data_IF_703993149152
#
_entry.id   IF_703993149152
#
_cell.length_a   1.000
_cell.length_b   1.000
_cell.length_c   1.000
_cell.angle_alpha   90.00
_cell.angle_beta   90.00
_cell.angle_gamma   90.00
#
_symmetry.space_group_name_H-M   'P 1'
#
loop_
_entity.id
_entity.type
_entity.pdbx_description
1 polymer ?
#
# COMPACT_ATOMS: atom_id res chain seq x y z
N UNK A 1 -5.01 5.12 -14.70
CA UNK A 1 -6.14 5.66 -14.43
C UNK A 1 -6.13 6.16 -13.04
N UNK A 2 -6.97 6.75 -12.47
CA UNK A 2 -7.25 7.75 -11.45
C UNK A 2 -7.63 6.49 -10.75
N UNK A 3 -7.04 6.02 -9.16
CA UNK A 3 -7.75 5.44 -8.47
C UNK A 3 -8.89 5.80 -7.27
N UNK A 4 -9.98 4.97 -7.78
CA UNK A 4 -10.91 5.35 -6.44
C UNK A 4 -10.87 5.32 -5.27
N UNK A 5 -11.16 6.45 -4.42
CA UNK A 5 -11.51 6.80 -3.18
C UNK A 5 -11.21 5.80 -1.94
N UNK A 6 -9.87 5.44 -1.42
CA UNK A 6 -9.89 4.70 -0.26
C UNK A 6 -11.02 4.83 0.80
N UNK A 7 -11.62 3.86 1.30
CA UNK A 7 -12.49 4.10 2.19
C UNK A 7 -12.18 2.90 3.51
N UNK A 8 -11.80 3.35 4.32
CA UNK A 8 -11.47 2.51 5.81
C UNK A 8 -12.43 2.74 6.70
N UNK A 9 -12.80 1.31 7.01
CA UNK A 9 -13.86 1.18 7.78
C UNK A 9 -13.26 0.59 9.12
N UNK A 10 -14.01 0.73 10.32
CA UNK A 10 -13.84 0.43 11.77
C UNK A 10 -13.88 -1.50 11.89
N UNK A 11 -14.22 -2.06 12.57
CA UNK A 11 -14.70 -3.23 13.42
C UNK A 11 -15.94 -3.59 13.54
N UNK A 12 -16.83 -2.12 13.44
CA UNK A 12 -18.14 -1.86 13.55
C UNK A 12 -18.70 -1.23 12.08
N UNK A 13 -17.94 -1.40 11.09
CA UNK A 13 -17.96 -0.63 9.77
C UNK A 13 -18.78 0.70 9.77
N UNK A 14 -18.34 1.37 10.80
CA UNK A 14 -18.45 2.97 10.41
C UNK A 14 -16.90 3.36 9.34
N UNK A 15 -17.11 4.13 8.53
CA UNK A 15 -16.35 5.06 7.91
C UNK A 15 -15.40 5.64 8.89
N UNK A 16 -14.11 5.08 8.81
CA UNK A 16 -12.55 5.58 9.46
C UNK A 16 -12.44 6.86 8.63
N UNK A 17 -12.34 6.79 7.32
CA UNK A 17 -11.09 7.98 6.35
C UNK A 17 -11.88 7.27 4.96
N UNK A 18 -12.12 8.31 4.16
CA UNK A 18 -12.32 8.67 2.80
C UNK A 18 -10.65 9.16 2.37
N UNK A 19 -9.93 8.02 1.63
CA UNK A 19 -8.74 8.78 1.24
C UNK A 19 -8.75 8.99 -0.35
N UNK A 20 -8.43 9.91 -0.91
CA UNK A 20 -7.77 10.66 -2.33
C UNK A 20 -5.97 10.96 -2.57
N UNK A 21 -6.43 10.40 -3.92
CA UNK A 21 -4.38 10.59 -4.07
C UNK A 21 -4.76 10.02 -5.95
N UNK A 22 -3.22 10.36 -5.84
CA UNK A 22 -2.89 10.03 -7.41
C UNK A 22 -2.28 8.77 -7.50
N UNK A 23 -1.83 7.53 -8.64
CA UNK A 23 -1.44 6.99 -8.80
C UNK A 23 -0.91 6.28 -9.96
N UNK A 24 0.63 6.73 -10.10
CA UNK A 24 1.05 6.30 -11.31
C UNK A 24 2.19 4.98 -11.22
N UNK A 25 1.61 3.80 -12.01
CA UNK A 25 2.87 2.83 -11.67
C UNK A 25 3.41 2.50 -13.64
N UNK A 26 4.41 2.02 -13.23
CA UNK A 26 5.24 1.79 -14.47
C UNK A 26 6.10 0.21 -14.12
N UNK A 27 5.66 -0.93 -14.79
CA UNK A 27 6.56 -2.39 -14.14
C UNK A 27 7.13 -2.81 -15.21
N UNK A 28 8.36 -3.13 -14.51
CA UNK A 28 8.65 -3.28 -12.67
C UNK A 28 8.80 -2.28 -11.94
N UNK A 29 8.40 -2.58 -10.50
CA UNK A 29 8.89 -1.64 -9.41
C UNK A 29 8.86 -0.10 -9.64
N UNK A 30 8.36 0.77 -10.50
CA UNK A 30 8.51 1.77 -10.52
C UNK A 30 7.24 2.34 -10.21
N UNK A 31 7.07 3.07 -9.33
CA UNK A 31 5.55 3.89 -8.94
C UNK A 31 5.84 5.05 -8.07
N UNK A 32 4.49 6.18 -8.16
CA UNK A 32 4.68 7.39 -7.26
C UNK A 32 3.10 7.14 -7.19
N UNK A 33 2.95 6.77 -6.08
CA UNK A 33 1.47 6.92 -5.33
C UNK A 33 1.77 8.36 -4.17
N UNK A 34 0.58 9.48 -4.55
CA UNK A 34 0.74 10.54 -4.22
C UNK A 34 -1.00 10.56 -3.45
N UNK A 35 -0.90 10.77 -2.17
CA UNK A 35 -2.25 10.58 -1.05
C UNK A 35 -2.14 11.91 -1.32
N UNK A 36 -2.94 12.47 -1.42
CA UNK A 36 -3.80 14.19 -0.77
C UNK A 36 -4.57 14.13 -0.21
N UNK A 37 -5.57 13.16 0.25
CA UNK A 37 -6.48 13.38 1.41
C UNK A 37 -6.11 11.86 2.18
N UNK A 38 -6.71 12.32 3.33
CA UNK A 38 -6.70 13.52 4.22
C UNK A 38 -5.40 13.99 5.02
N UNK A 39 -4.27 13.36 4.70
CA UNK A 39 -3.06 13.69 5.53
C UNK A 39 -2.65 13.66 3.73
N UNK A 40 -1.64 14.55 3.08
CA UNK A 40 -0.36 14.35 2.59
C UNK A 40 0.54 13.66 2.78
N UNK A 41 0.82 12.75 1.88
CA UNK A 41 1.74 12.06 1.75
C UNK A 41 2.47 11.14 0.15
N UNK A 42 3.32 10.82 0.03
CA UNK A 42 3.97 10.46 -0.87
C UNK A 42 4.85 9.45 -0.61
N UNK A 43 4.94 8.22 -1.74
CA UNK A 43 5.53 6.97 -1.83
C UNK A 43 6.04 6.73 -3.46
N UNK A 44 7.42 7.20 -3.45
CA UNK A 44 7.70 6.50 -4.53
C UNK A 44 8.82 5.77 -4.45
N UNK A 45 8.58 4.94 -5.45
CA UNK A 45 9.88 4.13 -5.72
C UNK A 45 10.67 3.93 -7.40
N UNK A 46 12.03 4.31 -7.62
CA UNK A 46 12.80 4.19 -8.48
C UNK A 46 13.40 2.76 -9.38
N UNK A 47 12.49 1.86 -8.50
CA UNK A 47 12.60 0.48 -8.66
C UNK A 47 13.98 -0.38 -7.74
N UNK A 48 14.30 0.46 -6.99
CA UNK A 48 15.83 -0.11 -6.13
C UNK A 48 15.76 0.46 -4.58
N UNK A 49 15.05 2.08 -4.70
CA UNK A 49 15.19 2.45 -3.46
C UNK A 49 13.08 2.63 -3.06
N UNK A 50 12.63 2.88 -2.09
CA UNK A 50 11.85 3.42 -1.42
C UNK A 50 11.71 4.86 -0.93
N UNK A 51 11.52 5.93 -0.98
CA UNK A 51 11.30 6.99 -0.85
C UNK A 51 9.54 7.43 -0.45
N UNK A 52 9.86 7.75 0.92
CA UNK A 52 8.15 7.94 1.80
C UNK A 52 8.39 9.51 2.09
N UNK A 53 7.71 10.58 1.79
CA UNK A 53 7.75 11.83 1.66
C UNK A 53 6.32 11.97 2.73
N UNK A 54 6.61 12.67 4.04
CA UNK A 54 5.53 13.59 4.95
C UNK A 54 5.45 14.78 4.61
N UNK A 55 4.71 15.56 3.49
CA UNK A 55 5.06 17.04 4.12
C UNK A 55 4.50 17.46 5.26
N UNK A 56 3.93 17.34 6.24
CA UNK A 56 3.45 17.86 7.51
C UNK A 56 4.71 17.95 8.54
N UNK A 57 5.41 16.72 8.24
CA UNK A 57 6.42 17.04 9.40
C UNK A 57 7.77 17.34 8.46
N UNK A 58 7.44 17.55 7.06
CA UNK A 58 9.27 17.71 6.35
C UNK A 58 9.43 16.66 6.30
N UNK A 59 9.49 15.51 6.29
CA UNK A 59 10.47 14.10 6.71
C UNK A 59 10.56 13.13 5.18
N UNK A 60 11.30 13.08 4.96
CA UNK A 60 11.67 12.05 4.20
C UNK A 60 12.50 10.67 4.73
N UNK A 61 12.02 9.41 4.81
CA UNK A 61 12.60 8.33 5.29
C UNK A 61 12.75 7.45 3.60
N UNK A 62 13.92 6.94 3.63
CA UNK A 62 14.54 6.19 2.54
C UNK A 62 14.68 4.70 2.59
N UNK A 63 14.11 3.75 1.99
CA UNK A 63 14.44 1.96 2.31
C UNK A 63 15.15 1.63 1.28
N UNK A 64 15.55 0.37 0.77
CA UNK A 64 15.99 -0.42 -0.18
C UNK A 64 14.55 -0.62 -0.28
N UNK A 65 14.06 -0.97 -1.64
CA UNK A 65 12.78 -1.33 -2.07
C UNK A 65 12.95 -2.99 -1.99
N UNK A 66 14.08 -3.87 -1.59
CA UNK A 66 13.92 -5.38 -1.66
C UNK A 66 13.69 -5.52 -0.36
N UNK A 67 14.08 -4.18 0.82
CA UNK A 67 14.19 -4.97 2.43
C UNK A 67 12.39 -4.25 2.89
N UNK A 68 11.98 -3.47 1.87
CA UNK A 68 10.47 -3.09 1.90
C UNK A 68 9.57 -4.29 1.78
N UNK A 69 9.21 -4.46 2.89
CA UNK A 69 8.37 -5.87 3.31
C UNK A 69 6.71 -5.53 2.41
N UNK A 70 6.23 -6.79 1.96
CA UNK A 70 4.34 -6.63 1.93
C UNK A 70 3.39 -6.02 3.01
N UNK A 71 3.80 -5.09 3.66
CA UNK A 71 3.52 -4.90 4.94
C UNK A 71 2.04 -3.72 4.41
N UNK A 72 1.93 -3.49 3.31
CA UNK A 72 0.79 -2.65 2.95
C UNK A 72 0.31 -3.35 1.69
N UNK A 73 -0.73 -3.19 1.51
CA UNK A 73 -1.56 -4.00 -0.04
C UNK A 73 -1.73 -3.49 -1.22
N UNK A 74 -0.75 -2.09 -1.22
CA UNK A 74 -0.23 -1.39 -2.20
C UNK A 74 0.94 -2.00 -2.68
N UNK A 75 1.85 -2.69 -1.84
CA UNK A 75 3.07 -3.06 -2.25
C UNK A 75 2.80 -4.43 -2.83
N UNK A 76 2.23 -5.12 -2.61
CA UNK A 76 1.56 -6.63 -3.51
C UNK A 76 1.16 -5.94 -5.07
N UNK A 77 0.36 -5.04 -4.68
CA UNK A 77 -0.22 -4.87 -6.41
C UNK A 77 0.92 -3.78 -6.91
N UNK A 78 1.66 -3.33 -6.36
CA UNK A 78 2.91 -2.52 -7.47
C UNK A 78 4.05 -3.58 -8.04
N UNK A 79 4.66 -4.35 -7.04
CA UNK A 79 5.64 -5.75 -7.32
C UNK A 79 5.08 -6.52 -7.96
N UNK A 80 4.00 -7.37 -7.93
CA UNK A 80 3.10 -8.19 -8.44
C UNK A 80 4.12 -9.02 -8.93
N UNK A 81 5.01 -9.39 -7.92
CA UNK A 81 6.07 -10.97 -7.43
C UNK A 81 5.03 -12.19 -7.26
N UNK A 82 5.25 -13.47 -8.32
CA UNK A 82 4.55 -14.42 -7.40
C UNK A 82 4.81 -15.03 -5.97
N UNK A 83 6.38 -14.57 -5.78
CA UNK A 83 6.81 -15.12 -4.21
C UNK A 83 6.04 -14.50 -3.42
N UNK A 84 5.51 -13.10 -3.97
CA UNK A 84 4.73 -11.86 -2.73
C UNK A 84 3.54 -12.67 -2.57
N UNK A 85 2.57 -13.04 -3.77
CA UNK A 85 1.27 -13.79 -3.22
C UNK A 85 1.38 -15.59 -2.67
N UNK A 86 2.38 -16.55 -2.96
CA UNK A 86 2.42 -16.89 -2.33
C UNK A 86 2.88 -17.20 -0.55
N UNK A 87 3.20 -16.26 -0.14
CA UNK A 87 2.57 -15.67 1.54
C UNK A 87 1.22 -15.51 1.83
N UNK A 88 -0.15 -15.91 1.06
CA UNK A 88 -1.10 -15.84 1.45
C UNK A 88 -2.20 -16.74 0.77
N UNK A 89 -3.05 -16.68 1.73
CA UNK A 89 -4.08 -17.94 1.25
C UNK A 89 -4.85 -16.82 0.14
N UNK A 90 -5.58 -16.99 -1.10
CA UNK A 90 -6.02 -16.62 -1.71
C UNK A 90 -7.20 -17.11 -2.16
N UNK A 91 -8.83 -16.19 -1.87
CA UNK A 91 -9.61 -16.39 -2.30
C UNK A 91 -10.51 -15.26 -3.11
N UNK A 92 -11.03 -16.01 -4.15
CA UNK A 92 -11.40 -15.45 -5.41
C UNK A 92 -13.20 -15.67 -5.47
N UNK A 93 -14.00 -14.38 -5.22
CA UNK A 93 -15.27 -14.35 -5.60
C UNK A 93 -15.72 -13.07 -6.66
N UNK A 94 -15.79 -14.21 -7.54
CA UNK A 94 -15.64 -12.53 -9.04
C UNK A 94 -15.02 -12.42 -9.00
N UNK A 95 -14.59 -10.72 -9.31
CA UNK A 95 -13.38 -9.57 -9.01
C UNK A 95 -12.54 -9.32 -7.53
N UNK A 96 -13.71 -10.27 -6.56
CA UNK A 96 -13.24 -9.59 -5.11
C UNK A 96 -12.07 -10.53 -4.68
N UNK A 97 -11.18 -10.38 -4.63
CA UNK A 97 -9.66 -11.60 -3.70
C UNK A 97 -9.58 -10.96 -2.72
N UNK A 98 -9.35 -12.06 -1.78
CA UNK A 98 -9.83 -11.96 -0.61
C UNK A 98 -8.41 -12.62 0.00
N UNK A 99 -7.46 -11.74 0.84
CA UNK A 99 -6.10 -12.52 0.59
C UNK A 99 -5.92 -12.49 2.30
N UNK A 100 -5.50 -13.60 2.82
CA UNK A 100 -5.25 -14.12 4.63
C UNK A 100 -3.96 -14.36 5.04
N UNK A 101 -2.70 -13.93 5.12
CA UNK A 101 -1.72 -14.16 5.46
C UNK A 101 -1.15 -15.92 5.43
N UNK A 102 -0.91 -16.68 5.50
CA UNK A 102 -0.46 -18.09 5.65
C UNK A 102 0.10 -18.30 7.22
N UNK A 103 0.56 -17.46 7.75
CA UNK A 103 1.58 -17.59 8.56
C UNK A 103 1.80 -16.67 9.49
N UNK A 104 1.59 -16.29 10.71
CA UNK A 104 1.98 -14.94 12.08
C UNK A 104 2.56 -13.59 10.93
N UNK A 105 2.38 -13.83 9.86
CA UNK A 105 2.32 -12.13 9.51
C UNK A 105 1.81 -11.05 9.87
N UNK A 106 2.73 -10.69 10.50
CA UNK A 106 2.19 -9.12 11.10
C UNK A 106 1.28 -8.23 10.49
N UNK A 107 -0.04 -8.45 11.08
CA UNK A 107 -1.12 -7.51 10.70
C UNK A 107 -0.44 -6.11 10.37
N UNK A 108 -0.76 -5.27 9.46
CA UNK A 108 -0.50 -3.86 8.92
C UNK A 108 -0.66 -3.63 10.10
N UNK A 109 0.51 -3.11 10.65
CA UNK A 109 -0.12 -2.36 11.94
C UNK A 109 -0.58 -0.87 11.51
N UNK A 110 -1.80 -0.15 11.68
CA UNK A 110 -2.09 0.65 10.94
C UNK A 110 -1.95 2.00 11.74
N UNK A 111 -1.01 2.38 10.84
CA UNK A 111 0.01 3.89 11.27
C UNK A 111 -0.84 4.90 11.57
N UNK A 112 -2.00 4.28 13.27
CA UNK A 112 -2.54 5.99 13.50
C UNK A 112 -1.65 6.60 14.36
N UNK A 113 -1.28 7.80 14.01
CA UNK A 113 -1.07 8.58 15.09
C UNK A 113 -2.20 9.40 15.21
#
# INVERSE_FOLDING_TARGET
>A
MPASPKKVTDGSGNAVQDGQGDLWVKRPNLFNWHMTQPDESILVSDGKTLWFYNPFVEQATVTWLKDATSNTPFMLIARNQSNDWQQYNIKQNGDDFVLTPKSGGRQPEAVYD
#
